data_IF_531207243992
#
_entry.id   IF_531207243992
#
_cell.length_a   1.000
_cell.length_b   1.000
_cell.length_c   1.000
_cell.angle_alpha   90.00
_cell.angle_beta   90.00
_cell.angle_gamma   90.00
#
_symmetry.space_group_name_H-M   'P 1'
#
loop_
_entity.id
_entity.type
_entity.pdbx_description
1 polymer ?
#
# COMPACT_ATOMS: atom_id res chain seq x y z
N UNK A 1 -7.51 21.31 -26.04
CA UNK A 1 -6.51 20.93 -26.06
C UNK A 1 -5.74 20.21 -27.18
N UNK A 2 -6.79 18.95 -27.51
CA UNK A 2 -6.67 18.29 -29.53
C UNK A 2 -6.30 19.03 -30.35
N UNK A 3 -7.36 20.01 -30.42
CA UNK A 3 -6.46 20.89 -31.87
C UNK A 3 -5.36 21.57 -31.24
N UNK A 4 -4.56 22.01 -30.44
CA UNK A 4 -3.34 22.59 -30.07
C UNK A 4 -2.38 21.60 -30.42
N UNK A 5 -2.65 20.16 -29.78
CA UNK A 5 -1.68 18.95 -30.17
C UNK A 5 -1.06 18.94 -31.27
N UNK A 6 -2.41 19.00 -32.07
CA UNK A 6 -1.88 19.03 -34.01
C UNK A 6 -1.10 20.06 -34.32
N UNK A 7 -0.55 21.12 -33.43
CA UNK A 7 -0.15 22.42 -34.09
C UNK A 7 1.48 22.12 -33.28
N UNK A 8 1.57 21.42 -32.49
CA UNK A 8 3.19 21.08 -31.57
C UNK A 8 3.51 20.27 -31.88
N UNK A 9 5.09 20.23 -32.73
CA UNK A 9 6.08 19.00 -32.73
C UNK A 9 6.48 18.63 -31.46
N UNK A 10 5.83 17.24 -30.98
CA UNK A 10 6.10 16.50 -30.19
C UNK A 10 7.71 15.73 -30.23
N UNK A 11 8.09 16.54 -29.20
CA UNK A 11 10.01 15.59 -29.22
C UNK A 11 9.65 14.14 -29.44
N UNK A 12 10.78 13.47 -29.89
CA UNK A 12 10.41 11.83 -29.25
C UNK A 12 11.79 11.68 -28.34
N UNK A 13 10.51 11.49 -27.07
CA UNK A 13 10.57 10.43 -26.09
C UNK A 13 11.23 9.17 -26.31
N UNK A 14 11.29 8.63 -27.24
CA UNK A 14 11.93 6.74 -27.19
C UNK A 14 12.82 6.55 -26.00
N UNK A 15 14.31 7.18 -26.29
CA UNK A 15 15.17 7.26 -25.28
C UNK A 15 14.49 7.03 -24.16
N UNK A 16 13.81 8.44 -23.67
CA UNK A 16 13.59 8.32 -22.03
C UNK A 16 12.43 7.25 -21.70
N UNK A 17 11.62 6.91 -22.51
CA UNK A 17 10.68 5.78 -22.03
C UNK A 17 11.66 4.29 -22.18
N UNK A 18 12.68 4.15 -22.71
CA UNK A 18 13.50 3.19 -22.71
C UNK A 18 14.64 3.46 -21.21
N UNK A 19 14.87 4.39 -20.85
CA UNK A 19 15.25 4.68 -19.33
C UNK A 19 14.77 4.10 -18.42
N UNK A 20 13.32 4.82 -18.46
CA UNK A 20 12.32 4.59 -17.24
C UNK A 20 11.59 3.35 -17.29
N UNK A 21 11.77 2.37 -18.30
CA UNK A 21 10.82 1.40 -18.31
C UNK A 21 12.08 0.50 -17.53
N UNK A 22 13.63 0.29 -17.93
CA UNK A 22 15.07 -0.18 -17.56
C UNK A 22 14.87 0.27 -15.87
N UNK A 23 14.31 1.89 -15.20
CA UNK A 23 14.60 1.93 -13.99
C UNK A 23 13.33 0.94 -13.36
N UNK A 24 12.26 1.16 -14.12
CA UNK A 24 10.89 0.25 -13.20
C UNK A 24 11.07 -1.46 -13.03
N UNK A 25 12.45 -1.58 -14.15
CA UNK A 25 12.84 -3.38 -14.03
C UNK A 25 13.64 -3.35 -13.09
N UNK A 26 14.91 -2.47 -12.70
CA UNK A 26 15.75 -2.71 -11.75
C UNK A 26 15.28 -2.55 -10.57
N UNK A 27 14.78 -1.43 -10.28
CA UNK A 27 13.98 -0.83 -9.04
C UNK A 27 12.67 -1.31 -8.67
N UNK A 28 12.69 -1.99 -9.08
CA UNK A 28 11.11 -3.01 -8.26
C UNK A 28 11.52 -3.59 -7.31
N UNK A 29 10.27 -2.46 -6.03
CA UNK A 29 10.50 -2.79 -4.75
C UNK A 29 9.40 -4.16 -4.14
N UNK A 30 9.28 -5.03 -4.90
CA UNK A 30 8.83 -6.15 -4.85
C UNK A 30 9.59 -7.26 -5.25
N UNK A 31 10.28 -7.81 -3.96
CA UNK A 31 11.06 -8.94 -4.88
C UNK A 31 10.52 -10.35 -4.37
N UNK A 32 11.15 -11.33 -5.30
CA UNK A 32 10.98 -12.79 -5.15
C UNK A 32 10.78 -13.08 -3.37
N UNK A 33 11.65 -12.45 -2.20
CA UNK A 33 11.38 -13.15 -1.06
C UNK A 33 10.33 -12.68 -0.58
N UNK A 34 9.79 -11.61 -0.94
CA UNK A 34 8.20 -11.11 -0.24
C UNK A 34 7.26 -12.16 -0.63
N UNK A 35 7.42 -13.28 -1.48
CA UNK A 35 6.92 -14.39 -2.03
C UNK A 35 7.25 -15.97 -1.03
N UNK A 36 7.83 -15.57 -0.58
CA UNK A 36 8.16 -16.91 -0.14
C UNK A 36 7.33 -17.24 1.05
N UNK A 37 7.24 -18.68 1.68
CA UNK A 37 6.23 -19.06 2.70
C UNK A 37 6.45 -18.13 4.32
N UNK A 38 5.65 -17.96 4.40
CA UNK A 38 5.83 -17.29 6.01
C UNK A 38 4.40 -17.42 7.06
N UNK A 39 4.19 -17.12 7.61
CA UNK A 39 2.82 -17.52 9.09
C UNK A 39 2.35 -16.50 8.48
N UNK A 40 2.10 -15.14 8.07
CA UNK A 40 1.18 -14.32 8.12
C UNK A 40 1.84 -13.86 6.49
N UNK A 41 0.34 -13.35 6.15
CA UNK A 41 0.57 -12.62 4.72
C UNK A 41 1.71 -11.56 4.48
N UNK A 42 3.00 -11.36 3.68
CA UNK A 42 3.44 -10.19 3.37
C UNK A 42 2.54 -8.92 2.74
N UNK A 43 2.58 -7.84 3.06
CA UNK A 43 1.22 -7.01 2.07
C UNK A 43 1.72 -6.56 0.92
N UNK A 44 3.33 -6.37 0.76
CA UNK A 44 3.37 -6.17 -0.80
C UNK A 44 3.12 -7.23 -1.79
N UNK A 45 3.53 -8.32 -1.24
CA UNK A 45 3.21 -9.99 -2.04
C UNK A 45 1.91 -9.71 -2.80
N UNK A 46 0.70 -9.34 -1.31
CA UNK A 46 -0.64 -9.51 -1.98
C UNK A 46 -1.04 -8.40 -2.45
N UNK A 47 -0.61 -7.50 -2.22
CA UNK A 47 -0.97 -6.07 -3.37
C UNK A 47 -0.45 -6.44 -4.98
N UNK A 48 0.38 -7.06 -4.77
CA UNK A 48 1.08 -6.85 -6.41
C UNK A 48 0.11 -8.13 -6.83
N UNK A 49 -0.61 -9.10 -6.08
CA UNK A 49 -1.63 -9.78 -6.68
C UNK A 49 -2.42 -9.40 -7.18
N UNK A 50 -2.96 -8.30 -6.41
CA UNK A 50 -4.25 -7.59 -6.07
C UNK A 50 -4.37 -6.85 -7.45
N UNK A 51 -3.14 -6.26 -7.57
CA UNK A 51 -2.86 -5.37 -8.65
C UNK A 51 -3.13 -6.14 -10.19
N UNK A 52 -2.72 -7.49 -10.27
CA UNK A 52 -2.79 -8.37 -10.94
C UNK A 52 -3.68 -8.78 -11.54
N UNK A 53 -4.78 -9.22 -10.61
CA UNK A 53 -6.08 -10.10 -10.37
C UNK A 53 -7.38 -8.36 -10.83
N UNK A 54 -7.07 -7.64 -10.45
CA UNK A 54 -8.12 -6.15 -10.34
C UNK A 54 -7.59 -5.97 -12.53
N UNK A 55 -9.22 -5.44 -13.04
CA UNK A 55 -8.96 -5.46 -14.44
C UNK A 55 -8.85 -3.93 -14.51
N UNK A 56 -8.43 -3.36 -15.79
CA UNK A 56 -8.16 -1.91 -15.91
C UNK A 56 -9.31 -1.17 -16.01
N UNK A 57 -10.55 -1.28 -15.81
CA UNK A 57 -11.65 -0.73 -15.52
C UNK A 57 -11.45 -0.65 -14.25
N UNK A 58 -11.46 -1.47 -13.02
CA UNK A 58 -11.70 -1.74 -11.61
C UNK A 58 -10.92 0.27 -11.35
N UNK A 59 -11.31 0.32 -10.05
CA UNK A 59 -10.71 1.52 -9.33
C UNK A 59 -10.40 1.09 -7.49
N UNK A 60 -9.49 1.73 -7.53
CA UNK A 60 -8.54 1.33 -6.61
C UNK A 60 -8.22 2.54 -5.63
N UNK A 61 -8.64 2.29 -4.47
CA UNK A 61 -8.98 3.70 -3.81
C UNK A 61 -7.85 2.93 -2.10
N UNK A 62 -6.64 4.08 -1.54
CA UNK A 62 -5.73 3.86 -0.76
C UNK A 62 -5.81 4.84 0.33
N UNK A 63 -5.49 4.37 1.27
CA UNK A 63 -6.02 4.90 2.46
C UNK A 63 -4.60 5.81 3.09
N UNK A 64 -4.34 5.75 4.21
CA UNK A 64 -3.16 6.39 4.80
C UNK A 64 -1.60 5.54 5.13
N UNK A 65 -1.05 6.22 5.69
CA UNK A 65 -0.02 5.20 6.63
C UNK A 65 0.57 3.87 6.02
N UNK A 66 0.83 3.14 6.37
CA UNK A 66 1.72 1.65 6.33
C UNK A 66 0.80 1.09 4.97
N UNK A 67 -0.44 1.38 4.67
CA UNK A 67 -1.16 0.52 3.51
C UNK A 67 -0.94 1.02 2.61
N UNK A 68 -0.71 3.02 2.11
CA UNK A 68 -0.61 3.76 1.31
C UNK A 68 1.12 3.30 0.83
N UNK A 69 2.04 3.34 1.70
CA UNK A 69 3.00 3.59 1.48
C UNK A 69 3.57 1.79 0.54
N UNK A 70 2.79 0.57 0.97
CA UNK A 70 2.61 -0.81 0.66
C UNK A 70 2.03 -0.70 -0.49
N UNK A 71 0.72 -0.16 -1.13
CA UNK A 71 0.28 -0.30 -2.44
C UNK A 71 0.63 1.09 -3.27
N UNK A 72 1.36 1.99 -3.22
CA UNK A 72 2.37 3.21 -3.83
C UNK A 72 3.95 2.11 -4.30
N UNK A 73 4.12 1.10 -3.44
CA UNK A 73 5.07 0.45 -4.00
C UNK A 73 5.23 -1.08 -4.78
N UNK A 74 3.59 -1.09 -4.80
CA UNK A 74 3.26 -2.66 -5.12
C UNK A 74 2.50 -2.75 -5.81
N UNK A 75 1.69 -1.99 -6.54
CA UNK A 75 0.48 -1.88 -7.19
C UNK A 75 0.74 -1.20 -8.75
N UNK A 76 0.66 -2.41 -9.41
CA UNK A 76 0.73 -1.98 -10.68
C UNK A 76 -0.39 -1.40 -11.54
N UNK A 77 -0.31 -0.43 -11.98
CA UNK A 77 -1.82 0.43 -12.23
C UNK A 77 -1.79 0.35 -13.36
N UNK A 78 -2.82 -0.41 -14.37
CA UNK A 78 -3.23 -0.49 -15.92
C UNK A 78 -3.75 0.44 -16.48
N UNK A 79 -3.40 0.51 -17.59
CA UNK A 79 -3.65 1.71 -18.78
C UNK A 79 -5.54 1.99 -18.40
N UNK A 80 -6.26 3.13 -17.95
CA UNK A 80 -7.31 3.38 -18.04
C UNK A 80 -8.02 2.64 -16.40
N UNK A 81 -7.04 2.25 -15.80
CA UNK A 81 -7.52 2.41 -14.16
C UNK A 81 -7.20 3.72 -13.23
N UNK A 82 -8.38 3.40 -12.38
CA UNK A 82 -8.25 4.86 -11.88
C UNK A 82 -7.84 4.02 -10.74
N UNK A 83 -6.45 4.75 -9.83
CA UNK A 83 -5.96 4.75 -8.86
C UNK A 83 -5.79 5.94 -8.05
N UNK A 84 -6.39 6.29 -6.66
CA UNK A 84 -6.24 7.45 -6.15
C UNK A 84 -6.37 7.45 -4.67
N UNK A 85 -5.82 8.39 -3.85
CA UNK A 85 -5.96 8.28 -2.64
C UNK A 85 -5.67 9.63 -2.24
N UNK A 86 -5.35 10.27 -0.68
CA UNK A 86 -5.28 11.79 -0.32
C UNK A 86 -3.67 11.70 0.17
N UNK A 87 -2.76 11.33 -0.49
CA UNK A 87 -1.19 11.82 0.13
C UNK A 87 -0.87 12.99 0.64
N UNK A 88 -1.58 14.20 0.27
CA UNK A 88 -1.35 15.56 1.01
C UNK A 88 -1.56 15.65 2.17
N UNK A 89 -2.66 15.13 2.93
CA UNK A 89 -3.40 15.28 4.22
C UNK A 89 -3.17 14.19 4.76
N UNK A 90 -3.34 13.20 3.85
CA UNK A 90 -3.32 11.66 4.61
C UNK A 90 -3.97 10.99 5.57
N UNK A 91 -5.47 11.38 6.07
CA UNK A 91 -6.55 11.51 6.99
C UNK A 91 -6.67 9.98 7.21
N UNK A 92 -6.32 9.46 8.41
CA UNK A 92 -6.97 7.73 8.47
C UNK A 92 -8.71 8.22 8.15
N UNK A 93 -8.65 6.55 7.54
CA UNK A 93 -10.06 6.38 7.37
C UNK A 93 -11.06 7.17 5.91
N UNK A 94 -9.89 7.72 4.93
CA UNK A 94 -10.07 8.69 3.62
C UNK A 94 -11.15 7.37 2.78
N UNK A 95 -9.67 6.59 2.73
CA UNK A 95 -10.21 5.56 1.43
C UNK A 95 -11.91 4.90 1.34
N UNK A 96 -12.38 4.48 3.25
CA UNK A 96 -13.48 4.01 3.25
C UNK A 96 -14.71 4.66 2.52
N UNK A 97 -14.85 6.23 2.84
CA UNK A 97 -15.42 7.15 2.76
C UNK A 97 -15.36 7.14 1.04
N UNK A 98 -14.32 7.29 0.74
CA UNK A 98 -13.82 7.69 -1.12
C UNK A 98 -14.11 6.75 -1.72
N UNK A 99 -13.94 5.15 -1.24
CA UNK A 99 -14.82 4.28 -2.04
C UNK A 99 -16.46 3.66 -1.79
N UNK A 100 -16.82 4.52 -0.92
CA UNK A 100 -18.43 4.65 -0.87
C UNK A 100 -18.58 5.38 -1.77
N UNK A 101 -18.17 6.71 -2.06
CA UNK A 101 -18.77 7.68 -3.21
C UNK A 101 -17.88 7.41 -4.71
N UNK A 102 -16.93 6.70 -4.65
CA UNK A 102 -16.26 6.31 -5.83
C UNK A 102 -17.47 4.77 -5.97
N UNK A 103 -18.12 3.89 -5.56
CA UNK A 103 -18.89 3.18 -6.12
C UNK A 103 -20.38 3.24 -6.43
N UNK A 104 -20.86 4.05 -5.74
CA UNK A 104 -21.94 4.44 -6.01
C UNK A 104 -21.51 5.92 -7.28
N UNK A 105 -20.87 5.72 -7.98
CA UNK A 105 -20.23 6.66 -9.17
C UNK A 105 -19.70 5.90 -10.19
N UNK A 106 -19.33 4.25 -9.56
CA UNK A 106 -18.84 3.84 -10.68
C UNK A 106 -19.83 2.97 -12.08
N UNK A 107 -19.63 2.48 -12.41
CA UNK A 107 -20.47 1.47 -13.91
C UNK A 107 -20.52 0.67 -13.22
N UNK A 108 -21.59 -0.48 -13.68
CA UNK A 108 -21.78 -1.72 -13.19
C UNK A 108 -20.95 -2.85 -13.11
N UNK A 109 -19.76 -2.79 -14.34
CA UNK A 109 -19.11 -3.54 -14.41
C UNK A 109 -17.90 -3.24 -13.59
N UNK A 110 -17.35 -2.04 -13.15
CA UNK A 110 -16.47 -2.19 -12.57
C UNK A 110 -16.13 -2.37 -10.76
N UNK A 111 -15.38 -2.63 -10.34
CA UNK A 111 -15.12 -3.04 -9.41
C UNK A 111 -14.52 -1.90 -8.70
N UNK A 112 -15.21 -1.52 -7.40
CA UNK A 112 -13.78 -0.53 -6.33
C UNK A 112 -13.72 -0.97 -5.27
N UNK A 113 -11.93 -0.86 -5.21
CA UNK A 113 -11.88 -1.54 -3.88
C UNK A 113 -10.82 -1.11 -3.73
N UNK A 114 -11.23 -0.72 -1.89
CA UNK A 114 -10.90 0.04 -1.08
C UNK A 114 -9.61 -0.45 -0.28
N UNK A 115 -8.54 -0.32 0.08
CA UNK A 115 -7.16 -1.21 0.83
C UNK A 115 -7.33 0.22 1.84
N UNK A 116 -7.68 -0.15 2.92
CA UNK A 116 -7.29 0.73 4.66
C UNK A 116 -6.23 -0.39 5.60
N UNK A 117 -5.98 0.26 6.36
CA UNK A 117 -5.26 -0.13 7.33
C UNK A 117 -6.70 -0.29 8.69
N UNK A 118 -6.02 -0.88 9.72
CA UNK A 118 -6.92 -1.45 10.97
C UNK A 118 -7.28 -0.22 11.54
N UNK A 119 -6.39 0.79 12.21
CA UNK A 119 -6.34 1.76 12.66
C UNK A 119 -7.21 2.94 11.46
N UNK A 120 -7.34 2.97 10.63
CA UNK A 120 -7.99 3.92 8.89
C UNK A 120 -9.46 3.44 9.21
N UNK A 121 -9.52 2.10 9.35
CA UNK A 121 -10.99 1.29 9.45
C UNK A 121 -11.79 1.38 10.70
N UNK A 122 -11.18 1.42 11.97
CA UNK A 122 -11.50 1.94 12.86
C UNK A 122 -12.26 3.41 13.26
N UNK A 123 -11.67 4.44 12.06
CA UNK A 123 -12.11 5.89 12.50
C UNK A 123 -13.45 6.02 11.59
N UNK A 124 -14.24 5.39 10.61
CA UNK A 124 -15.10 4.98 9.96
C UNK A 124 -15.94 3.93 9.89
N UNK A 125 -16.20 2.88 10.75
CA UNK A 125 -16.32 1.59 11.10
C UNK A 125 -17.91 2.00 11.20
N UNK A 126 -18.77 3.05 11.44
CA UNK A 126 -19.59 3.34 10.83
C UNK A 126 -20.44 3.97 9.86
N UNK A 127 -19.97 3.74 8.52
CA UNK A 127 -19.76 3.67 7.25
C UNK A 127 -20.70 2.56 6.88
N UNK A 128 -20.21 1.50 7.34
CA UNK A 128 -20.71 0.12 7.36
C UNK A 128 -22.28 0.41 7.23
N UNK A 129 -23.14 0.98 8.13
CA UNK A 129 -24.08 1.47 7.85
C UNK A 129 -25.15 2.24 6.54
N UNK A 130 -23.59 3.15 6.23
CA UNK A 130 -23.94 3.86 4.88
C UNK A 130 -24.19 2.62 3.78
N UNK A 131 -23.14 1.77 3.36
CA UNK A 131 -22.71 0.50 2.80
C UNK A 131 -23.95 -0.20 2.74
N UNK A 132 -25.09 -0.40 3.74
CA UNK A 132 -25.62 -1.63 3.71
C UNK A 132 -27.28 -0.72 3.54
N UNK A 133 -27.14 0.57 4.07
CA UNK A 133 -29.14 1.32 3.61
C UNK A 133 -28.95 1.84 2.10
N UNK A 134 -27.47 1.73 1.57
CA UNK A 134 -27.53 2.21 0.01
C UNK A 134 -27.01 0.99 -1.08
N UNK A 135 -26.97 -0.31 -0.58
CA UNK A 135 -26.65 -1.55 -0.93
C UNK A 135 -25.02 -1.17 -2.01
N UNK A 136 -24.13 -0.50 -1.88
CA UNK A 136 -22.64 -0.09 -1.86
C UNK A 136 -21.87 -1.28 -2.61
N UNK A 137 -21.93 -1.65 -3.45
CA UNK A 137 -20.95 -3.03 -3.79
C UNK A 137 -19.68 -2.47 -3.89
N UNK A 138 -19.03 -1.79 -2.61
CA UNK A 138 -17.69 -1.94 -2.32
C UNK A 138 -17.20 -2.83 -1.79
N UNK A 139 -15.94 -2.94 -1.65
CA UNK A 139 -14.79 -4.32 -1.82
C UNK A 139 -13.70 -3.50 -1.04
N UNK A 140 -13.76 -3.97 0.30
CA UNK A 140 -13.20 -3.39 1.76
C UNK A 140 -11.73 -4.59 1.49
N UNK A 141 -10.81 -4.12 2.00
CA UNK A 141 -9.79 -4.53 2.31
C UNK A 141 -9.01 -3.93 3.28
N UNK A 142 -9.40 -4.75 4.58
CA UNK A 142 -8.27 -4.36 5.70
C UNK A 142 -7.31 -5.10 5.93
N UNK A 143 -5.72 -4.10 5.61
CA UNK A 143 -4.23 -4.03 6.19
C UNK A 143 -3.97 -4.51 7.40
N UNK A 144 -4.62 -5.48 8.03
CA UNK A 144 -4.48 -5.93 9.39
C UNK A 144 -3.11 -6.24 10.38
N UNK A 145 -2.27 -5.20 10.24
CA UNK A 145 -1.29 -5.61 11.21
C UNK A 145 -1.29 -5.48 12.67
N UNK A 146 -2.29 -4.91 12.89
CA UNK A 146 -2.61 -4.94 14.78
C UNK A 146 -2.26 -3.93 15.43
N UNK A 147 -1.18 -3.36 14.65
CA UNK A 147 -0.50 -1.90 14.95
C UNK A 147 -0.75 -0.45 14.32
N UNK A 148 -0.25 0.79 14.98
CA UNK A 148 0.46 1.71 13.73
C UNK A 148 1.49 1.49 13.27
N UNK A 149 1.26 1.13 12.48
CA UNK A 149 2.67 0.39 11.64
C UNK A 149 3.72 1.37 11.40
N UNK A 150 3.20 2.73 10.50
CA UNK A 150 3.73 4.04 10.10
C UNK A 150 4.78 4.39 10.75
N UNK A 151 3.80 5.09 12.38
CA UNK A 151 3.95 5.47 13.14
C UNK A 151 5.19 4.54 13.91
N UNK A 152 5.03 3.50 14.32
CA UNK A 152 5.72 2.59 15.13
C UNK A 152 7.48 2.72 14.38
N UNK A 153 7.23 2.27 12.55
CA UNK A 153 8.44 2.28 12.00
C UNK A 153 9.40 3.42 11.84
N UNK A 154 8.47 4.84 12.27
CA UNK A 154 8.68 5.88 12.38
C UNK A 154 9.57 6.20 13.74
N UNK A 155 8.83 5.72 14.91
CA UNK A 155 9.03 6.24 15.94
C UNK A 155 10.90 5.59 16.63
N UNK A 156 11.00 3.92 15.81
CA UNK A 156 11.95 2.79 15.75
C UNK A 156 13.56 3.52 15.03
N UNK A 157 13.03 4.10 13.74
CA UNK A 157 14.03 4.53 13.35
C UNK A 157 14.80 5.84 14.13
N UNK A 158 13.75 6.95 14.40
CA UNK A 158 14.30 8.32 14.91
C UNK A 158 14.58 8.11 16.50
N UNK A 159 14.20 7.14 17.22
CA UNK A 159 14.40 7.20 18.54
C UNK A 159 14.73 5.64 19.24
N UNK A 160 16.25 5.68 18.06
CA UNK A 160 16.91 4.24 18.90
C UNK A 160 16.39 3.55 19.11
N UNK A 161 15.48 2.56 18.01
CA UNK A 161 14.54 1.59 18.24
C UNK A 161 13.55 1.69 19.07
N UNK A 162 13.20 2.97 19.88
CA UNK A 162 12.09 3.33 21.13
C UNK A 162 10.52 3.42 20.09
N UNK A 163 9.32 2.60 20.75
CA UNK A 163 8.51 2.82 19.91
C UNK A 163 7.12 3.26 21.39
N UNK A 164 6.34 3.70 21.41
CA UNK A 164 4.85 4.06 22.12
C UNK A 164 3.75 3.92 21.62
N UNK A 165 2.75 4.03 22.65
CA UNK A 165 1.61 3.74 21.87
C UNK A 165 1.13 3.41 20.34
N UNK A 166 2.15 2.72 19.60
CA UNK A 166 1.84 2.35 18.63
C UNK A 166 1.25 0.55 18.58
N UNK A 167 1.21 0.20 19.07
CA UNK A 167 1.42 -1.14 19.38
C UNK A 167 0.46 -2.09 20.88
N UNK A 168 0.27 -2.88 21.02
CA UNK A 168 -0.48 -4.05 22.31
C UNK A 168 -0.74 -2.91 23.47
N UNK A 169 0.10 -1.77 23.84
CA UNK A 169 0.16 -0.94 25.34
C UNK A 169 -0.57 0.24 25.26
N UNK A 170 -0.70 0.00 23.48
CA UNK A 170 -1.86 2.05 23.71
C UNK A 170 -2.57 1.68 22.13
N UNK A 171 -1.96 0.73 21.47
CA UNK A 171 -3.36 0.25 20.20
C UNK A 171 -3.13 -1.02 19.96
N UNK A 172 -4.70 -1.47 20.14
CA UNK A 172 -5.14 -2.88 20.53
C UNK A 172 -6.35 -2.89 19.85
N UNK A 173 -6.64 -3.32 18.12
CA UNK A 173 -7.74 -2.87 16.95
C UNK A 173 -9.01 -4.54 17.76
N UNK A 174 -10.16 -4.26 17.20
CA UNK A 174 -10.83 -5.07 18.03
C UNK A 174 -11.09 -6.34 16.71
N UNK A 175 -11.48 -7.73 16.91
CA UNK A 175 -11.51 -8.27 15.73
C UNK A 175 -13.09 -7.78 14.67
N UNK A 176 -12.64 -7.50 13.51
CA UNK A 176 -13.44 -6.93 13.33
C UNK A 176 -14.60 -7.63 12.46
N UNK A 177 -14.48 -8.90 12.23
CA UNK A 177 -15.40 -9.59 10.97
C UNK A 177 -16.29 -10.29 11.98
N UNK A 178 -16.48 -10.35 13.11
CA UNK A 178 -17.80 -10.27 14.08
C UNK A 178 -18.50 -9.16 14.14
N UNK A 179 -17.97 -7.80 13.99
CA UNK A 179 -18.46 -6.62 13.95
C UNK A 179 -19.43 -6.31 12.42
N UNK A 180 -18.39 -6.85 11.78
CA UNK A 180 -19.06 -6.19 10.25
C UNK A 180 -20.01 -7.44 9.73
N UNK A 181 -19.84 -8.23 10.40
CA UNK A 181 -20.67 -9.37 10.04
C UNK A 181 -22.17 -8.96 10.84
N UNK A 182 -22.16 -8.50 11.88
CA UNK A 182 -23.36 -7.79 12.48
C UNK A 182 -24.11 -6.85 11.61
N UNK A 183 -23.52 -6.29 10.49
CA UNK A 183 -24.47 -5.48 9.58
C UNK A 183 -24.36 -6.37 8.44
N UNK A 184 -24.47 -7.65 8.40
CA UNK A 184 -24.56 -8.55 7.65
C UNK A 184 -24.35 -8.19 5.98
N UNK A 185 -22.82 -7.89 6.43
CA UNK A 185 -21.76 -7.65 5.28
C UNK A 185 -20.77 -8.93 5.30
N UNK A 186 -20.57 -9.65 4.27
CA UNK A 186 -19.93 -10.78 4.10
C UNK A 186 -18.38 -10.56 4.47
N UNK A 187 -17.68 -11.24 4.79
CA UNK A 187 -16.25 -11.53 5.46
C UNK A 187 -15.32 -12.83 4.86
N UNK A 188 -14.25 -11.97 4.52
CA UNK A 188 -13.41 -13.02 3.93
C UNK A 188 -12.12 -12.94 4.76
N UNK A 189 -11.11 -14.01 5.53
CA UNK A 189 -10.19 -14.06 6.17
C UNK A 189 -9.02 -14.36 5.25
N UNK A 190 -7.85 -13.73 5.24
CA UNK A 190 -6.79 -13.98 4.29
C UNK A 190 -5.72 -13.93 5.56
N UNK A 191 -5.22 -14.74 6.28
CA UNK A 191 -4.48 -15.06 7.60
C UNK A 191 -3.71 -15.82 7.41
N UNK A 192 -2.66 -16.49 6.20
CA UNK A 192 -2.22 -18.02 5.76
C UNK A 192 -1.12 -17.06 4.48
N UNK A 193 0.75 -17.00 4.91
CA UNK A 193 1.02 -16.45 4.04
C UNK A 193 2.66 -17.60 3.51
N UNK A 194 2.01 -19.10 3.22
CA UNK A 194 2.38 -20.21 3.26
C UNK A 194 2.08 -20.33 2.26
N UNK A 195 0.96 -19.99 1.16
CA UNK A 195 0.71 -20.31 -0.16
C UNK A 195 -0.15 -19.48 -0.38
N UNK A 196 0.77 -18.27 -1.52
CA UNK A 196 0.22 -17.60 -2.15
C UNK A 196 -0.27 -17.75 -3.61
N UNK A 197 -0.90 -19.36 -3.94
CA UNK A 197 -1.67 -19.39 -4.87
C UNK A 197 -2.77 -20.04 -4.20
N UNK A 198 -2.68 -19.91 -2.95
CA UNK A 198 -4.23 -20.00 -2.21
C UNK A 198 -4.79 -18.35 -2.19
N UNK A 199 -3.75 -17.39 -1.41
CA UNK A 199 -4.24 -16.00 -1.51
C UNK A 199 -4.08 -15.69 -2.67
N UNK A 200 -3.60 -16.07 -3.91
CA UNK A 200 -4.38 -15.54 -5.26
C UNK A 200 -5.85 -16.05 -5.34
N UNK A 201 -6.22 -16.97 -5.05
CA UNK A 201 -7.26 -17.75 -5.53
C UNK A 201 -8.66 -17.08 -4.50
N UNK A 202 -8.10 -16.65 -3.20
CA UNK A 202 -8.93 -15.74 -2.26
C UNK A 202 -9.60 -14.22 -2.56
N UNK A 203 -8.09 -13.77 -3.61
CA UNK A 203 -8.41 -12.92 -4.29
C UNK A 203 -9.33 -12.39 -5.66
N UNK A 204 -9.07 -13.90 -6.29
CA UNK A 204 -10.14 -13.50 -7.16
C UNK A 204 -11.79 -14.00 -6.93
N UNK A 205 -11.81 -15.09 -5.73
CA UNK A 205 -13.23 -14.64 -5.42
C UNK A 205 -13.81 -13.52 -4.47
N UNK A 206 -13.00 -12.71 -3.66
CA UNK A 206 -12.97 -11.84 -2.70
C UNK A 206 -13.79 -10.59 -4.47
N UNK A 207 -12.85 -10.24 -5.33
CA UNK A 207 -12.88 -9.38 -6.35
C UNK A 207 -14.38 -10.03 -7.68
N UNK A 208 -14.64 -11.28 -7.46
CA UNK A 208 -16.10 -11.66 -8.22
C UNK A 208 -16.87 -11.89 -7.52
N UNK A 209 -16.55 -11.57 -6.24
CA UNK A 209 -18.54 -11.53 -5.37
C UNK A 209 -19.33 -10.42 -5.80
N UNK A 210 -20.71 -10.50 -5.96
CA UNK A 210 -21.61 -9.65 -5.62
C UNK A 210 -21.98 -9.40 -5.14
N UNK A 211 -22.15 -7.74 -4.62
CA UNK A 211 -21.92 -7.04 -3.55
C UNK A 211 -21.34 -6.15 -3.08
N UNK A 212 -21.37 -5.55 -1.84
CA UNK A 212 -20.27 -5.22 -0.42
C UNK A 212 -19.58 -6.47 0.35
N UNK A 213 -18.19 -6.78 0.19
CA UNK A 213 -18.00 -7.94 0.97
C UNK A 213 -16.19 -7.15 1.68
N UNK A 214 -16.14 -7.39 2.88
CA UNK A 214 -14.96 -7.05 3.67
C UNK A 214 -13.88 -8.12 3.86
N UNK A 215 -12.47 -8.02 3.58
CA UNK A 215 -11.48 -8.88 3.67
C UNK A 215 -10.85 -8.48 4.79
N UNK A 216 -10.60 -9.27 5.98
CA UNK A 216 -9.52 -9.21 6.57
C UNK A 216 -8.13 -9.53 6.34
N UNK A 217 -6.89 -8.85 5.78
CA UNK A 217 -6.03 -9.66 5.56
C UNK A 217 -5.03 -9.20 6.52
N UNK A 218 -4.72 -10.54 7.69
CA UNK A 218 -4.04 -10.45 8.35
C UNK A 218 -2.12 -10.51 8.14
N UNK A 219 -1.47 -9.48 8.61
CA UNK A 219 -0.28 -9.02 8.19
C UNK A 219 0.60 -8.86 9.79
N UNK A 220 0.21 -9.58 10.49
CA UNK A 220 0.44 -9.50 12.15
C UNK A 220 1.91 -8.65 12.19
N UNK A 221 2.27 -7.43 12.71
CA UNK A 221 3.42 -6.52 13.40
C UNK A 221 3.83 -6.24 12.41
N UNK A 222 3.27 -6.11 10.92
CA UNK A 222 4.12 -5.47 9.81
C UNK A 222 4.20 -4.40 9.71
N UNK A 223 5.24 -3.64 9.80
CA UNK A 223 5.91 -2.33 9.78
C UNK A 223 6.80 -1.70 9.00
N UNK A 224 7.76 -2.88 7.94
CA UNK A 224 8.41 -2.89 7.12
C UNK A 224 8.11 -1.78 5.94
N UNK A 225 8.68 -0.84 6.01
CA UNK A 225 8.21 -0.08 4.66
C UNK A 225 9.47 0.14 3.45
N UNK A 226 10.17 -0.73 3.29
CA UNK A 226 11.22 -0.55 2.31
C UNK A 226 10.93 -0.61 1.15
N UNK A 227 11.53 -0.17 -0.20
CA UNK A 227 13.16 1.19 0.31
C UNK A 227 12.31 2.76 1.02
N UNK A 228 13.24 3.04 1.72
CA UNK A 228 12.29 4.56 2.39
C UNK A 228 13.89 5.29 2.50
N UNK A 229 13.30 6.70 2.18
CA UNK A 229 14.11 7.77 2.88
C UNK A 229 14.71 7.61 4.20
N UNK A 230 15.95 7.54 5.02
CA UNK A 230 16.24 7.48 6.35
C UNK A 230 17.07 8.82 6.87
N UNK A 231 16.44 8.84 7.86
CA UNK A 231 16.71 10.48 8.28
C UNK A 231 16.22 11.92 7.80
N UNK A 232 15.93 12.90 8.94
CA UNK A 232 15.88 13.93 8.83
C UNK A 232 16.33 14.87 7.55
N UNK A 233 17.88 14.72 7.42
CA UNK A 233 18.64 15.88 7.29
C UNK A 233 19.02 15.07 5.46
N UNK A 234 18.83 13.60 5.51
CA UNK A 234 18.80 13.04 4.13
C UNK A 234 18.17 13.79 2.96
N UNK A 235 18.56 14.11 1.61
CA UNK A 235 17.35 14.65 0.62
C UNK A 235 16.65 13.49 -0.17
N UNK A 236 15.52 13.82 -0.11
CA UNK A 236 14.56 13.19 -0.52
C UNK A 236 14.84 11.82 -1.70
N UNK A 237 15.27 12.59 -2.85
CA UNK A 237 16.30 11.75 -3.67
C UNK A 237 17.55 10.63 -2.86
N UNK A 238 17.78 10.56 -2.08
CA UNK A 238 19.25 9.77 -1.57
C UNK A 238 18.96 8.45 -0.72
N UNK A 239 18.54 7.56 -1.70
CA UNK A 239 17.53 6.06 -1.46
C UNK A 239 18.89 5.06 -0.54
N UNK A 240 19.99 6.11 -0.03
CA UNK A 240 21.04 4.88 1.15
C UNK A 240 20.37 4.61 1.92
N UNK A 241 20.63 3.59 2.34
CA UNK A 241 21.59 2.37 1.89
C UNK A 241 20.99 1.24 0.82
N UNK A 242 19.68 1.16 0.18
CA UNK A 242 19.14 0.31 -0.75
C UNK A 242 19.79 0.82 -2.34
N UNK A 243 20.50 1.94 -2.16
CA UNK A 243 21.39 2.37 -3.29
C UNK A 243 22.74 2.78 -3.09
N UNK A 244 23.87 1.95 -3.55
CA UNK A 244 24.76 2.60 -3.63
C UNK A 244 25.27 3.87 -4.09
N UNK A 245 26.28 4.82 -3.36
CA UNK A 245 26.48 6.12 -3.59
C UNK A 245 27.23 6.71 -5.31
N UNK A 246 27.57 5.07 -5.57
CA UNK A 246 27.93 5.72 -7.33
C UNK A 246 26.73 5.64 -7.85
N UNK A 247 26.18 4.05 -7.48
CA UNK A 247 24.90 4.01 -8.55
C UNK A 247 23.89 5.19 -8.63
N UNK A 248 23.82 5.56 -7.08
CA UNK A 248 22.81 6.80 -6.99
C UNK A 248 23.30 8.10 -8.21
N UNK A 249 24.53 8.46 -7.78
CA UNK A 249 25.11 9.32 -8.91
C UNK A 249 24.72 9.06 -10.09
N UNK A 250 25.03 7.91 -10.38
CA UNK A 250 24.82 7.92 -11.98
C UNK A 250 23.69 8.00 -12.67
N UNK A 251 22.70 7.49 -11.43
CA UNK A 251 20.96 8.04 -11.93
C UNK A 251 20.45 8.98 -12.10
N UNK A 252 21.09 10.02 -11.24
CA UNK A 252 20.84 11.94 -11.29
C UNK A 252 21.12 12.62 -12.57
N UNK A 253 20.12 12.67 -12.96
CA UNK A 253 19.68 13.54 -13.86
C UNK A 253 20.02 15.65 -13.71
N UNK A 254 20.10 15.61 -12.15
CA UNK A 254 20.84 17.40 -12.07
C UNK A 254 21.34 16.79 -11.11
N UNK A 255 22.35 17.68 -10.88
CA UNK A 255 23.25 17.68 -9.25
C UNK A 255 22.37 17.48 -8.13
N UNK A 256 22.79 16.07 -7.32
CA UNK A 256 21.70 15.65 -6.28
C UNK A 256 22.99 17.40 -5.44
N UNK A 257 21.71 17.35 -4.42
CA UNK A 257 21.92 18.29 -3.16
C UNK A 257 23.15 17.80 -2.56
N UNK A 258 24.20 18.72 -2.03
CA UNK A 258 25.42 17.67 -1.15
C UNK A 258 24.76 17.63 0.37
N UNK A 259 25.07 16.84 0.23
CA UNK A 259 24.79 16.25 1.87
C UNK A 259 25.97 17.39 3.26
N UNK A 260 25.31 17.67 4.12
CA UNK A 260 25.96 18.53 5.32
C UNK A 260 26.94 17.08 5.33
N UNK A 261 28.44 17.54 6.18
CA UNK A 261 29.25 16.62 6.04
C UNK A 261 28.42 15.88 7.34
N UNK A 262 28.57 14.79 7.47
CA UNK A 262 28.16 13.46 8.06
C UNK A 262 26.63 12.66 8.04
N UNK A 263 26.82 12.07 7.14
CA UNK A 263 24.99 10.92 7.16
C UNK A 263 24.94 10.30 8.62
N UNK A 264 24.04 10.68 8.38
CA UNK A 264 23.72 10.20 9.92
C UNK A 264 22.87 8.63 9.57
N UNK A 265 23.80 7.71 9.71
CA UNK A 265 22.61 6.81 9.55
C UNK A 265 22.10 5.81 10.89
N UNK A 266 21.40 5.53 11.22
CA UNK A 266 21.37 5.12 12.25
C UNK A 266 22.12 3.14 11.77
N UNK A 267 22.90 2.91 12.86
CA UNK A 267 23.52 1.35 12.53
C UNK A 267 22.05 0.35 13.06
N UNK A 268 21.74 -0.46 11.53
CA UNK A 268 21.33 -1.13 11.19
C UNK A 268 21.78 -2.52 11.26
N UNK A 269 22.05 -2.62 12.82
CA UNK A 269 22.64 -4.31 12.69
C UNK A 269 21.03 -5.12 12.15
N UNK A 270 21.51 -5.65 11.14
CA UNK A 270 20.73 -6.96 10.27
C UNK A 270 19.11 -6.64 11.05
N UNK A 271 18.11 -6.13 10.47
CA UNK A 271 16.61 -6.95 10.59
C UNK A 271 15.94 -7.85 10.22
N UNK A 272 17.13 -9.10 10.66
CA UNK A 272 16.95 -10.23 10.65
C UNK A 272 15.64 -11.18 11.79
N UNK A 273 15.06 -10.45 12.15
CA UNK A 273 14.18 -10.82 13.22
C UNK A 273 12.39 -10.95 12.62
N UNK A 274 12.48 -11.05 11.72
CA UNK A 274 11.07 -11.55 10.93
C UNK A 274 11.14 -12.79 10.89
N UNK A 275 10.58 -13.87 11.93
CA UNK A 275 9.81 -14.94 11.84
C UNK A 275 10.27 -16.08 12.72
N UNK A 276 11.09 -15.35 13.99
CA UNK A 276 11.14 -16.35 15.16
C UNK A 276 10.83 -15.43 16.64
N UNK A 277 9.18 -15.89 16.44
CA UNK A 277 8.77 -16.10 17.69
C UNK A 277 6.84 -17.08 17.32
#
# INVERSE_FOLDING_TARGET
>A
LKNKLNEISIPDFSSWVLKVNAWKEKYDPVTEEMFKPTKYVNPYAFTRILSEEMKKEDIFCGDCGGNIVVANHSFLTKTGQRYFTNNGNSPMGFSFAAGIGAALAANKNQNVVCMIGDGGFNMNIQELQTIINYNVPLKTIILNNHIYGITKAFQETNFEGRSEACGPKGYDPPDFLPIIESYKIPTMLVDDGSDYENVRRKIKEFLSFDGPIVMDLNCHEFHSYNPKVIGWETPIEDMYPYLDEDEFKSNMIIEPLKLKDGRFFPSFENDETWGDE
#
